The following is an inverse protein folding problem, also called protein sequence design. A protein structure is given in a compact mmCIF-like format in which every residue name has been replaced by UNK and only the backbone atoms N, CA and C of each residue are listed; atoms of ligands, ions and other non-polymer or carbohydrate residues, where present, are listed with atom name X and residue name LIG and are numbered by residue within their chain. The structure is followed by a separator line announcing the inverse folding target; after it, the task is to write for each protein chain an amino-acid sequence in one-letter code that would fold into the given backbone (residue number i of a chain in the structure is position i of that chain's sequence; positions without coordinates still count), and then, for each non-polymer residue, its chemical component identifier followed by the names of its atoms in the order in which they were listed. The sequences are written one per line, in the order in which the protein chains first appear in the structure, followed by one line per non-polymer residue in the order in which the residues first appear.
data_IF_065800914325
#
_entry.id   IF_065800914325
#
_cell.length_a   1.000
_cell.length_b   1.000
_cell.length_c   1.000
_cell.angle_alpha   90.00
_cell.angle_beta   90.00
_cell.angle_gamma   90.00
#
_symmetry.space_group_name_H-M   'P 1'
#
loop_
_entity.id
_entity.type
_entity.pdbx_description
1 polymer ?
#
# COMPACT_ATOMS: atom_id res chain seq x y z
N UNK A 1 10.94 31.07 12.28
CA UNK A 1 10.36 31.34 11.22
C UNK A 1 8.71 31.77 11.58
N UNK A 2 7.53 32.40 11.40
CA UNK A 2 6.54 32.11 11.25
C UNK A 2 6.21 31.80 9.73
N UNK A 3 5.18 30.95 9.44
CA UNK A 3 4.83 30.45 8.67
C UNK A 3 3.47 30.61 7.80
N UNK A 4 3.08 31.60 7.15
CA UNK A 4 1.92 32.09 6.75
C UNK A 4 0.41 31.38 6.50
N UNK A 5 -0.40 31.38 7.16
CA UNK A 5 -1.63 30.20 6.99
C UNK A 5 -1.92 29.72 5.75
N UNK A 6 -2.08 30.61 4.96
CA UNK A 6 -2.56 30.42 3.67
C UNK A 6 -1.65 29.27 2.66
N UNK A 7 -0.36 29.03 3.58
CA UNK A 7 0.99 28.44 2.63
C UNK A 7 0.46 27.12 3.72
N UNK A 8 0.58 26.64 5.03
CA UNK A 8 -0.08 25.73 5.73
C UNK A 8 -1.41 25.15 4.94
N UNK A 9 -2.13 25.66 4.89
CA UNK A 9 -3.73 25.60 4.08
C UNK A 9 -3.51 24.81 2.90
N UNK A 10 -2.69 25.48 1.97
CA UNK A 10 -2.22 24.83 0.82
C UNK A 10 -1.51 23.49 1.33
N UNK A 11 -0.59 23.32 1.23
CA UNK A 11 0.19 22.34 1.69
C UNK A 11 -0.64 21.12 2.79
N UNK A 12 -1.64 21.50 3.35
CA UNK A 12 -2.22 20.70 4.17
C UNK A 12 -3.23 19.57 2.81
N UNK A 13 -4.01 20.98 1.66
CA UNK A 13 -5.02 20.43 0.92
C UNK A 13 -4.33 19.79 -0.41
N UNK A 14 -2.83 19.50 -0.48
CA UNK A 14 -2.05 18.83 -1.71
C UNK A 14 -1.53 17.44 -0.63
N UNK A 15 -1.37 17.54 0.17
CA UNK A 15 -1.03 16.06 1.85
C UNK A 15 -1.71 15.83 2.04
N UNK A 16 -2.97 16.13 2.35
CA UNK A 16 -3.90 15.62 3.79
C UNK A 16 -3.49 15.36 4.70
N UNK A 17 -1.88 15.99 5.41
CA UNK A 17 -1.13 16.09 6.99
C UNK A 17 -1.92 16.62 7.34
N UNK A 18 -1.72 16.23 8.98
CA UNK A 18 -2.52 16.98 10.37
C UNK A 18 -1.45 18.67 9.81
N UNK A 19 -2.59 19.99 10.40
CA UNK A 19 -2.18 21.35 10.15
C UNK A 19 -0.80 21.74 11.36
N UNK A 20 -0.62 20.97 11.59
CA UNK A 20 0.76 21.07 12.65
C UNK A 20 1.99 20.78 12.03
N UNK A 21 1.71 19.15 11.45
CA UNK A 21 2.84 18.91 10.54
C UNK A 21 3.26 20.06 9.75
N UNK A 22 2.26 20.06 8.89
CA UNK A 22 2.54 20.38 7.64
C UNK A 22 3.34 22.08 7.80
N UNK A 23 2.82 22.78 8.72
CA UNK A 23 3.34 24.18 9.84
C UNK A 23 5.43 23.75 9.95
N UNK A 24 5.42 22.54 10.85
CA UNK A 24 6.96 22.46 10.83
C UNK A 24 7.56 21.40 9.39
N UNK A 25 6.79 21.10 8.98
CA UNK A 25 7.44 21.05 7.96
C UNK A 25 8.01 22.17 6.80
N UNK A 26 7.02 22.88 6.19
CA UNK A 26 7.07 24.20 6.17
C UNK A 26 8.19 24.81 6.58
N UNK A 27 8.53 25.06 8.25
CA UNK A 27 9.66 25.65 9.28
C UNK A 27 10.79 25.15 8.79
N UNK A 28 10.66 23.73 8.66
CA UNK A 28 12.48 23.06 8.16
C UNK A 28 12.67 23.16 6.94
N UNK A 29 11.75 23.57 5.79
CA UNK A 29 12.19 23.77 4.49
C UNK A 29 12.51 25.28 4.26
N UNK A 30 12.09 26.20 5.27
CA UNK A 30 12.16 27.34 5.45
C UNK A 30 11.02 28.10 3.76
N UNK A 31 10.02 26.78 3.99
CA UNK A 31 8.80 27.19 2.95
C UNK A 31 8.98 26.28 1.53
N UNK A 32 9.61 25.65 1.39
CA UNK A 32 9.60 24.79 0.36
C UNK A 32 8.90 23.96 0.22
N UNK A 33 8.27 23.60 -0.45
CA UNK A 33 6.49 23.06 -0.69
C UNK A 33 7.09 21.48 -1.21
N UNK A 34 7.97 21.35 -2.17
CA UNK A 34 8.61 20.00 -2.49
C UNK A 34 9.67 19.62 -2.08
N UNK A 35 10.02 20.26 -0.61
CA UNK A 35 11.02 19.57 0.01
C UNK A 35 10.00 19.26 1.52
N UNK A 36 9.17 19.95 1.39
CA UNK A 36 7.70 19.48 2.72
C UNK A 36 6.98 18.61 2.13
N UNK A 37 7.06 18.27 0.93
CA UNK A 37 6.23 17.12 0.95
C UNK A 37 6.88 16.12 1.20
N UNK A 38 8.01 16.00 0.85
CA UNK A 38 9.27 14.38 0.77
C UNK A 38 9.35 14.87 2.95
N UNK A 39 9.36 15.69 3.23
CA UNK A 39 9.37 15.69 4.65
C UNK A 39 8.24 14.82 5.81
N UNK A 40 7.35 15.55 5.18
CA UNK A 40 5.71 15.02 5.37
C UNK A 40 5.68 13.55 5.21
N UNK A 41 6.40 12.90 4.09
CA UNK A 41 5.94 11.90 3.52
C UNK A 41 6.87 10.73 4.59
N UNK A 42 7.61 11.14 4.92
CA UNK A 42 8.92 11.05 5.88
C UNK A 42 8.56 10.79 7.29
N UNK A 43 7.80 11.36 7.87
CA UNK A 43 6.84 11.42 8.84
C UNK A 43 5.94 10.57 8.90
N UNK A 44 5.35 10.85 7.96
CA UNK A 44 4.25 9.51 7.84
C UNK A 44 4.33 8.50 8.07
N UNK A 45 5.44 8.04 7.21
CA UNK A 45 5.98 6.74 7.51
C UNK A 45 6.14 6.28 8.60
N UNK A 46 7.14 6.90 9.08
CA UNK A 46 7.55 7.22 10.94
C UNK A 46 6.29 6.92 11.36
N UNK A 47 4.76 8.01 11.60
CA UNK A 47 4.11 7.85 12.73
C UNK A 47 3.10 6.55 12.18
N UNK A 48 2.91 6.21 10.83
CA UNK A 48 2.36 4.51 10.79
C UNK A 48 3.02 3.76 11.79
N UNK A 49 4.68 3.41 10.89
CA UNK A 49 5.39 2.25 11.91
C UNK A 49 4.86 2.52 13.41
N UNK A 50 4.89 3.82 13.89
CA UNK A 50 4.76 3.87 15.66
C UNK A 50 3.02 3.11 15.85
N UNK A 51 2.40 3.41 14.78
CA UNK A 51 0.96 3.23 15.31
C UNK A 51 0.86 1.80 15.43
N UNK A 52 1.71 0.68 13.96
CA UNK A 52 1.79 -0.29 13.86
C UNK A 52 1.69 -1.05 15.17
N UNK A 53 1.08 -2.45 15.11
CA UNK A 53 0.29 -3.02 15.94
C UNK A 53 0.06 -2.62 17.21
N UNK A 54 -0.36 -1.47 17.07
CA UNK A 54 -1.40 -1.17 18.17
C UNK A 54 -3.11 -1.90 17.81
N UNK A 55 -3.64 -2.61 18.93
CA UNK A 55 -5.01 -3.18 18.41
C UNK A 55 -5.84 -2.63 18.01
N UNK A 56 -6.66 -2.82 16.68
CA UNK A 56 -7.37 -2.62 15.60
C UNK A 56 -8.69 -3.56 15.95
N UNK A 57 -9.80 -2.81 16.25
CA UNK A 57 -11.15 -3.54 16.82
C UNK A 57 -11.91 -3.13 16.14
N UNK A 58 -12.22 -1.98 15.08
CA UNK A 58 -13.34 -1.98 14.24
C UNK A 58 -12.81 -1.86 13.21
N UNK A 59 -13.62 -1.84 12.14
CA UNK A 59 -13.55 -1.45 10.49
C UNK A 59 -14.67 -1.55 9.67
N UNK A 60 -14.30 -2.06 8.66
CA UNK A 60 -15.82 -2.21 7.74
C UNK A 60 -15.12 -3.39 6.27
N UNK A 61 -16.06 -3.96 6.15
CA UNK A 61 -16.10 -4.98 4.89
C UNK A 61 -16.59 -4.35 4.16
N UNK A 62 -15.56 -4.42 3.09
CA UNK A 62 -16.34 -3.20 1.41
C UNK A 62 -15.89 -4.06 0.68
N UNK A 63 -17.29 -3.93 -0.65
CA UNK A 63 -17.27 -5.10 -1.71
C UNK A 63 -17.18 -3.53 -3.15
N UNK A 64 -16.31 -4.38 -3.72
CA UNK A 64 -16.49 -3.89 -5.11
C UNK A 64 -16.74 -4.73 -6.40
N UNK A 65 -17.57 -4.60 -6.75
CA UNK A 65 -18.28 -5.21 -8.07
C UNK A 65 -17.79 -4.05 -9.27
N UNK A 66 -16.91 -4.83 -10.51
CA UNK A 66 -16.56 -3.94 -11.85
C UNK A 66 -17.87 -3.71 -12.53
N UNK A 67 -17.69 -2.39 -13.03
CA UNK A 67 -18.92 -2.34 -14.03
C UNK A 67 -19.74 -3.34 -14.76
N UNK A 68 -18.96 -4.46 -15.36
CA UNK A 68 -19.29 -5.39 -16.20
C UNK A 68 -19.79 -6.61 -15.66
N UNK A 69 -19.84 -6.44 -14.23
CA UNK A 69 -20.47 -7.95 -13.53
C UNK A 69 -19.55 -8.65 -13.29
N UNK A 70 -18.23 -8.65 -13.89
CA UNK A 70 -17.49 -10.30 -14.20
C UNK A 70 -16.48 -10.36 -13.35
N UNK A 71 -16.39 -8.63 -12.60
CA UNK A 71 -15.19 -9.37 -11.17
C UNK A 71 -15.43 -8.21 -9.86
N UNK A 72 -15.39 -9.15 -9.05
CA UNK A 72 -14.97 -8.64 -7.92
C UNK A 72 -14.80 -8.56 -6.81
N UNK A 73 -14.38 -7.99 -5.65
CA UNK A 73 -14.18 -8.51 -4.40
C UNK A 73 -14.59 -7.87 -3.07
N UNK A 74 -14.21 -8.49 -2.37
CA UNK A 74 -14.33 -8.10 -0.71
C UNK A 74 -13.25 -7.81 0.29
N UNK A 75 -12.89 -7.23 1.11
CA UNK A 75 -12.00 -6.44 1.60
C UNK A 75 -12.00 -6.13 3.22
N UNK A 76 -11.44 -6.72 4.28
CA UNK A 76 -11.97 -6.62 5.38
C UNK A 76 -10.84 -5.59 5.89
N UNK A 77 -11.05 -3.87 6.14
CA UNK A 77 -10.43 -3.24 6.48
C UNK A 77 -10.59 -2.77 7.70
N UNK A 78 -9.45 -2.61 9.13
CA UNK A 78 -9.42 -2.48 10.34
C UNK A 78 -9.06 -1.24 10.61
N UNK A 79 -9.62 -0.67 11.85
CA UNK A 79 -9.10 0.53 12.47
C UNK A 79 -9.16 0.44 13.94
N UNK A 80 -9.23 1.51 15.13
CA UNK A 80 -8.46 1.56 16.28
C UNK A 80 -10.48 1.78 16.38
N UNK A 81 -11.07 2.62 16.03
CA UNK A 81 -11.75 3.80 16.53
C UNK A 81 -13.34 3.05 15.53
N UNK A 82 -14.38 3.12 16.09
CA UNK A 82 -15.79 3.28 15.50
C UNK A 82 -15.87 4.88 14.77
N UNK A 83 -15.63 5.59 15.36
CA UNK A 83 -15.38 7.19 14.70
C UNK A 83 -14.67 6.94 12.94
N UNK A 84 -13.83 6.49 13.27
CA UNK A 84 -12.60 6.15 11.94
C UNK A 84 -13.73 5.33 10.70
N UNK A 85 -13.96 4.29 11.57
CA UNK A 85 -14.47 2.96 10.45
C UNK A 85 -16.03 3.95 9.92
N UNK A 86 -16.86 4.95 10.28
CA UNK A 86 -17.81 5.65 10.12
C UNK A 86 -17.29 6.80 8.85
N UNK A 87 -16.01 6.94 8.78
CA UNK A 87 -16.00 8.84 8.41
C UNK A 87 -15.82 7.85 6.70
N UNK A 88 -16.19 9.21 6.01
CA UNK A 88 -16.26 9.15 4.77
C UNK A 88 -14.81 8.76 3.80
N UNK A 89 -13.88 9.29 4.31
CA UNK A 89 -12.32 9.31 3.88
C UNK A 89 -12.13 7.74 4.13
N UNK A 90 -12.51 7.19 5.25
CA UNK A 90 -11.85 5.46 5.21
C UNK A 90 -13.14 4.99 4.78
N UNK A 91 -14.02 5.20 3.99
CA UNK A 91 -14.95 4.06 3.49
C UNK A 91 -14.46 4.20 1.93
N UNK A 92 -13.92 5.58 1.79
CA UNK A 92 -13.50 5.76 -0.11
C UNK A 92 -12.05 5.00 -0.08
N UNK A 93 -10.93 4.83 1.11
CA UNK A 93 -10.02 4.27 1.64
C UNK A 93 -10.00 2.58 0.72
N UNK A 94 -11.08 1.93 1.77
CA UNK A 94 -11.40 0.82 2.13
C UNK A 94 -12.14 0.66 0.46
N UNK A 95 -12.87 1.04 0.12
CA UNK A 95 -13.64 1.14 -1.58
C UNK A 95 -12.36 0.92 -2.44
N UNK A 96 -11.24 2.23 -2.52
CA UNK A 96 -10.03 2.05 -2.74
C UNK A 96 -9.38 0.64 -3.16
N UNK A 97 -9.33 -0.04 -1.46
CA UNK A 97 -8.95 -0.93 -1.87
C UNK A 97 -9.25 -2.12 -2.85
N UNK A 98 -10.28 -2.22 -2.57
CA UNK A 98 -11.14 -3.26 -2.85
C UNK A 98 -10.73 -3.46 -4.62
N UNK A 99 -11.19 -1.97 -5.19
CA UNK A 99 -10.45 -1.50 -6.50
C UNK A 99 -9.72 -2.18 -6.90
N UNK A 100 -8.55 -1.97 -6.50
CA UNK A 100 -7.20 -2.15 -6.38
C UNK A 100 -6.92 -3.66 -6.79
N UNK A 101 -7.33 -4.45 -5.65
CA UNK A 101 -7.61 -5.99 -5.53
C UNK A 101 -8.28 -6.49 -6.65
N UNK A 102 -9.57 -5.83 -7.08
CA UNK A 102 -9.96 -6.53 -8.44
C UNK A 102 -9.27 -6.48 -9.73
N UNK A 103 -8.62 -5.36 -9.68
CA UNK A 103 -7.63 -4.85 -10.88
C UNK A 103 -6.14 -5.74 -11.55
N UNK A 104 -5.75 -5.77 -9.46
CA UNK A 104 -4.28 -6.09 -10.03
C UNK A 104 -4.18 -7.23 -8.97
N UNK A 105 -5.11 -8.74 -8.76
CA UNK A 105 -5.38 -9.53 -8.51
C UNK A 105 -3.92 -10.03 -7.78
N UNK A 106 -3.89 -9.87 -6.65
CA UNK A 106 -2.81 -9.70 -5.47
C UNK A 106 -3.27 -11.79 -4.67
N UNK A 107 -2.21 -12.03 -4.51
CA UNK A 107 -2.95 -13.46 -4.13
C UNK A 107 -2.73 -13.34 -2.23
N UNK A 108 -1.75 -12.46 -1.86
CA UNK A 108 -1.34 -12.39 -0.45
C UNK A 108 -1.52 -11.15 0.24
N UNK A 109 -1.49 -10.70 1.07
CA UNK A 109 -1.41 -8.89 1.61
C UNK A 109 -0.13 -9.14 1.50
N UNK A 110 0.75 -9.31 2.36
CA UNK A 110 2.12 -9.18 2.50
C UNK A 110 2.92 -10.44 2.11
N UNK A 111 4.61 -10.08 2.02
CA UNK A 111 5.23 -11.34 1.64
C UNK A 111 5.25 -11.79 3.16
N UNK A 112 5.42 -11.61 4.12
CA UNK A 112 5.42 -12.48 5.43
C UNK A 112 3.83 -13.12 5.70
N UNK A 113 3.18 -12.99 4.94
CA UNK A 113 2.04 -14.37 4.58
C UNK A 113 2.10 -14.59 3.63
N UNK A 114 3.11 -15.29 2.69
CA UNK A 114 3.51 -16.19 1.77
C UNK A 114 3.99 -17.73 2.32
N UNK A 115 3.49 -18.30 1.84
CA UNK A 115 4.05 -19.97 3.00
C UNK A 115 5.43 -19.90 2.52
N UNK A 116 6.06 -20.67 3.48
CA UNK A 116 7.78 -20.49 3.11
C UNK A 116 7.71 -21.35 2.00
N UNK A 117 7.56 -22.63 1.72
CA UNK A 117 7.78 -23.31 0.72
C UNK A 117 7.25 -22.98 -0.93
N UNK A 118 6.39 -21.62 -0.60
CA UNK A 118 6.20 -21.26 -2.02
C UNK A 118 7.68 -20.07 -2.26
N UNK A 119 8.01 -19.57 -1.45
CA UNK A 119 9.15 -18.81 -1.51
C UNK A 119 10.03 -19.52 -2.13
N UNK A 120 10.41 -20.53 -1.47
CA UNK A 120 11.60 -21.90 -1.54
C UNK A 120 11.52 -22.05 -3.35
N UNK A 121 10.28 -22.64 -3.46
CA UNK A 121 9.92 -23.05 -4.90
C UNK A 121 10.41 -22.13 -6.09
N UNK A 122 9.21 -20.93 -5.62
CA UNK A 122 9.97 -19.51 -6.87
C UNK A 122 11.56 -19.08 -6.53
N UNK A 123 12.35 -19.69 -5.55
CA UNK A 123 13.46 -19.28 -5.49
C UNK A 123 14.10 -20.05 -6.42
N UNK A 124 14.08 -21.50 -6.48
CA UNK A 124 15.00 -22.76 -7.01
C UNK A 124 14.46 -22.23 -8.68
N UNK A 125 13.33 -21.87 -8.79
CA UNK A 125 12.99 -21.49 -10.24
C UNK A 125 13.64 -20.89 -10.91
N UNK A 126 13.74 -19.17 -9.75
CA UNK A 126 14.28 -18.10 -10.33
C UNK A 126 16.01 -18.51 -10.41
N UNK A 127 16.62 -19.43 -9.68
CA UNK A 127 17.78 -19.90 -9.66
C UNK A 127 18.23 -20.72 -10.81
N UNK A 128 17.30 -21.96 -11.21
CA UNK A 128 17.33 -22.47 -12.66
C UNK A 128 17.73 -21.61 -13.77
N UNK A 129 16.00 -20.67 -13.94
CA UNK A 129 16.63 -19.28 -14.78
C UNK A 129 17.49 -18.93 -15.21
N UNK A 130 18.30 -18.33 -13.72
CA UNK A 130 19.58 -17.52 -14.24
C UNK A 130 20.96 -18.35 -14.54
N UNK A 131 20.52 -19.03 -13.94
CA UNK A 131 22.14 -20.61 -14.27
C UNK A 131 21.62 -20.86 -15.93
N UNK A 132 20.34 -20.94 -16.60
CA UNK A 132 20.19 -21.39 -18.08
C UNK A 132 20.22 -20.25 -18.52
N UNK A 133 20.12 -18.87 -17.84
CA UNK A 133 21.01 -17.53 -18.70
C UNK A 133 22.38 -17.32 -19.10
N UNK A 134 23.03 -17.85 -18.44
CA UNK A 134 24.58 -17.89 -18.44
C UNK A 134 25.06 -16.98 -17.59
N UNK A 135 24.14 -17.02 -16.59
CA UNK A 135 24.63 -15.83 -15.09
C UNK A 135 25.87 -15.81 -14.45
N UNK A 136 27.20 -15.37 -14.40
CA UNK A 136 28.26 -15.99 -13.07
C UNK A 136 27.40 -16.09 -12.07
N UNK A 137 27.81 -17.43 -11.55
CA UNK A 137 27.45 -17.90 -10.26
C UNK A 137 27.35 -16.69 -8.61
N UNK A 138 28.18 -15.95 -9.30
CA UNK A 138 29.25 -14.47 -8.37
C UNK A 138 27.74 -13.83 -8.00
N UNK A 139 26.95 -13.48 -9.20
CA UNK A 139 25.98 -12.77 -9.40
C UNK A 139 24.59 -13.16 -9.00
N UNK A 140 24.33 -14.70 -9.25
CA UNK A 140 23.25 -14.88 -9.47
C UNK A 140 22.38 -14.87 -7.75
N UNK A 141 22.76 -14.51 -6.79
CA UNK A 141 22.30 -14.29 -5.43
C UNK A 141 21.41 -13.43 -5.75
N UNK A 142 22.26 -11.70 -6.00
CA UNK A 142 21.73 -11.00 -6.36
C UNK A 142 20.81 -10.25 -7.56
N UNK A 143 20.83 -11.33 -8.63
CA UNK A 143 19.90 -11.60 -9.62
C UNK A 143 17.88 -12.25 -8.55
N UNK A 144 18.78 -13.27 -8.10
CA UNK A 144 17.36 -13.93 -7.48
C UNK A 144 16.90 -12.44 -6.17
N UNK A 145 17.43 -11.81 -5.59
CA UNK A 145 16.92 -10.85 -4.80
C UNK A 145 15.89 -9.72 -5.41
N UNK A 146 16.74 -9.33 -6.41
CA UNK A 146 15.92 -8.23 -7.99
C UNK A 146 14.51 -9.11 -8.30
N UNK A 147 14.76 -10.54 -8.61
CA UNK A 147 13.57 -11.38 -9.20
C UNK A 147 12.27 -11.40 -8.18
N UNK A 148 12.83 -11.79 -7.32
CA UNK A 148 12.06 -12.38 -6.27
C UNK A 148 11.31 -11.11 -5.23
N UNK A 149 11.75 -9.74 -5.57
CA UNK A 149 10.84 -8.48 -5.21
C UNK A 149 10.20 -8.20 -6.02
N UNK A 150 10.35 -8.63 -7.44
CA UNK A 150 9.38 -8.44 -8.37
C UNK A 150 8.43 -9.48 -8.48
N UNK A 151 8.99 -10.83 -8.21
CA UNK A 151 7.49 -11.91 -7.30
C UNK A 151 6.78 -11.02 -6.70
N UNK A 152 7.22 -10.79 -5.72
CA UNK A 152 6.26 -9.88 -4.26
C UNK A 152 5.26 -8.71 -4.68
N UNK A 153 6.15 -7.96 -5.34
CA UNK A 153 5.49 -6.80 -6.11
C UNK A 153 3.97 -7.21 -7.26
N UNK A 154 4.34 -8.22 -7.64
CA UNK A 154 3.03 -9.40 -8.42
C UNK A 154 1.82 -9.59 -7.81
N UNK A 155 2.07 -10.34 -6.20
CA UNK A 155 1.58 -11.26 -5.73
C UNK A 155 1.12 -10.59 -4.70
N UNK A 156 1.73 -9.57 -3.86
CA UNK A 156 1.47 -9.24 -2.89
C UNK A 156 0.66 -7.65 -2.70
N UNK A 157 -0.46 -7.53 -2.41
CA UNK A 157 -0.87 -6.33 -2.14
C UNK A 157 -0.10 -4.91 -1.95
N UNK A 158 0.64 -5.33 -1.08
CA UNK A 158 0.98 -4.39 -0.08
C UNK A 158 2.24 -3.56 -0.92
N UNK A 159 3.10 -4.70 -1.53
CA UNK A 159 3.86 -4.61 -2.85
C UNK A 159 3.48 -3.70 -4.32
N UNK A 160 2.13 -4.02 -4.34
CA UNK A 160 1.68 -3.59 -5.32
C UNK A 160 1.73 -2.33 -6.00
N UNK A 161 2.69 -1.56 -7.16
CA UNK A 161 2.08 -0.13 -7.68
C UNK A 161 0.59 0.04 -7.53
N UNK A 162 -0.04 1.23 -6.34
CA UNK A 162 -0.87 1.14 -6.80
C UNK A 162 -1.84 1.93 -7.80
N UNK A 163 -2.83 1.24 -8.04
CA UNK A 163 -3.97 1.37 -9.53
C UNK A 163 -4.07 2.66 -9.75
N UNK A 164 -4.02 3.70 -9.11
CA UNK A 164 -4.71 5.26 -9.37
C UNK A 164 -3.01 5.96 -9.48
N UNK A 165 -2.38 5.78 -8.71
CA UNK A 165 -0.82 6.29 -8.41
C UNK A 165 -0.13 5.92 -8.40
N UNK A 166 0.92 5.33 -9.94
CA UNK A 166 1.83 4.08 -9.86
C UNK A 166 3.41 4.20 -9.32
N UNK A 167 3.75 5.85 -8.79
CA UNK A 167 4.59 6.07 -8.32
C UNK A 167 5.16 5.74 -6.88
N UNK A 168 3.83 4.90 -6.15
CA UNK A 168 3.70 4.56 -5.09
C UNK A 168 3.28 3.29 -4.97
N UNK A 169 3.76 2.33 -3.81
CA UNK A 169 3.09 1.03 -3.56
C UNK A 169 1.65 1.30 -2.61
N UNK A 170 0.92 0.04 -2.89
CA UNK A 170 -0.35 0.29 -1.89
C UNK A 170 0.08 0.46 0.06
N UNK A 171 1.25 0.06 0.42
CA UNK A 171 1.54 0.38 1.60
C UNK A 171 2.00 1.84 1.67
N UNK A 172 2.60 2.36 0.95
CA UNK A 172 2.91 3.85 0.65
C UNK A 172 1.38 4.59 0.82
N UNK A 173 0.23 3.79 0.11
CA UNK A 173 -1.09 4.73 0.11
C UNK A 173 -2.00 4.53 1.80
N UNK A 174 -1.35 3.30 2.53
CA UNK A 174 -1.78 2.74 3.45
C UNK A 174 -1.32 3.59 4.41
N UNK A 175 -0.15 3.62 4.57
CA UNK A 175 0.96 4.89 5.55
C UNK A 175 0.59 5.87 5.57
N UNK A 176 0.44 6.75 4.26
CA UNK A 176 -0.50 8.08 4.10
C UNK A 176 -1.53 8.11 4.81
N UNK A 177 -2.51 7.21 4.83
CA UNK A 177 -3.90 7.19 5.12
C UNK A 177 -3.71 7.27 6.52
N UNK A 178 -3.15 5.93 6.80
CA UNK A 178 -2.86 6.26 8.65
C UNK A 178 -2.09 7.54 9.47
N UNK A 179 -1.23 7.77 8.73
CA UNK A 179 -0.29 9.23 8.98
C UNK A 179 -1.37 10.48 8.95
N UNK A 180 -2.66 10.30 8.19
CA UNK A 180 -3.69 11.14 7.95
C UNK A 180 -4.39 11.02 9.13
N UNK A 181 -5.19 10.03 9.29
CA UNK A 181 -6.23 9.76 10.45
C UNK A 181 -5.26 9.77 11.73
N UNK A 182 -4.37 9.16 12.34
CA UNK A 182 -3.39 9.04 13.32
C UNK A 182 -3.82 7.60 13.90
N UNK A 183 -4.61 6.80 13.52
CA UNK A 183 -4.91 5.40 14.01
C UNK A 183 -4.25 4.35 12.96
N UNK A 184 -3.66 3.06 13.92
CA UNK A 184 -3.68 1.80 13.16
C UNK A 184 -4.70 1.66 12.03
N UNK A 185 -4.10 1.57 11.02
CA UNK A 185 -5.07 0.70 9.57
C UNK A 185 -4.77 -0.38 9.16
N UNK A 186 -5.45 -1.76 9.09
CA UNK A 186 -4.74 -2.89 8.71
C UNK A 186 -5.53 -3.34 7.53
N UNK A 187 -5.19 -3.60 6.39
CA UNK A 187 -5.87 -4.61 5.83
C UNK A 187 -5.39 -5.96 6.26
N UNK A 188 -6.75 -6.52 6.75
CA UNK A 188 -6.83 -7.75 7.32
C UNK A 188 -6.63 -9.05 6.67
N UNK A 189 -7.62 -8.81 5.70
CA UNK A 189 -8.21 -10.04 4.71
C UNK A 189 -8.89 -9.43 3.34
N UNK A 190 -8.37 -10.15 2.06
CA UNK A 190 -9.40 -10.04 0.79
C UNK A 190 -9.85 -11.14 0.75
N UNK A 191 -10.68 -11.24 -0.53
CA UNK A 191 -10.97 -12.16 -1.79
C UNK A 191 -11.40 -12.05 -2.65
N UNK A 192 -11.13 -12.08 -4.13
CA UNK A 192 -11.25 -11.59 -5.24
C UNK A 192 -12.39 -12.97 -5.98
N UNK A 193 -13.10 -12.54 -6.74
CA UNK A 193 -13.68 -13.42 -7.51
C UNK A 193 -13.43 -12.86 -8.71
N UNK A 194 -13.35 -13.75 -9.67
CA UNK A 194 -13.69 -13.54 -11.49
C UNK A 194 -14.49 -14.64 -12.49
N UNK A 195 -15.34 -14.12 -12.80
CA UNK A 195 -16.23 -15.16 -13.78
C UNK A 195 -15.17 -15.50 -14.98
N UNK A 196 -14.52 -16.91 -14.54
CA UNK A 196 -13.99 -17.44 -15.93
C UNK A 196 -14.81 -17.52 -16.88
N UNK A 197 -14.66 -17.08 -18.50
CA UNK A 197 -15.47 -17.19 -19.53
C UNK A 197 -15.00 -19.36 -19.33
N UNK A 198 -15.46 -19.74 -20.71
CA UNK A 198 -14.69 -21.00 -21.35
C UNK A 198 -13.47 -20.45 -21.72
N UNK A 199 -12.37 -21.70 -20.71
CA UNK A 199 -11.58 -21.25 -21.31
C UNK A 199 -11.58 -21.86 -23.04
N UNK A 200 -11.09 -21.04 -23.86
CA UNK A 200 -10.69 -21.96 -25.44
C UNK A 200 -9.45 -22.81 -25.00
N UNK A 201 -9.51 -24.40 -24.74
CA UNK A 201 -8.32 -24.87 -24.47
C UNK A 201 -7.41 -24.63 -26.26
#
# INVERSE_FOLDING_TARGET
MDVPLEKIKRLRGETSAGILHCKEALQETRGDFEKAKKVLRKKGIEIAEMKSGKKTTQGKITSYVHHNGKMGALVEVHCQSDFVAKNSEFQEFSKNIAMHVVACNPEWNSPENIPAEVIEEEKAVLKAQAEKEGKPAKIIDKIIEGRIRKFYARVCLLEQPFFRDDKKTTRDYLQEFIAKVGENIEIYRFIRYELKGETED
#
